data_IF_877349486651
#
_entry.id   IF_877349486651
#
_cell.length_a   1.000
_cell.length_b   1.000
_cell.length_c   1.000
_cell.angle_alpha   90.00
_cell.angle_beta   90.00
_cell.angle_gamma   90.00
#
_symmetry.space_group_name_H-M   'P 1'
#
loop_
_entity.id
_entity.type
_entity.pdbx_description
1 polymer ?
#
# COMPACT_ATOMS: atom_id res chain seq x y z
N UNK A 1 3.75 -17.15 -14.45
CA UNK A 1 3.97 -16.70 -12.88
C UNK A 1 4.51 -14.63 -13.12
N UNK A 2 3.37 -13.71 -13.15
CA UNK A 2 3.72 -12.13 -13.33
C UNK A 2 4.48 -11.59 -12.88
N UNK A 3 5.72 -11.08 -13.13
CA UNK A 3 7.02 -10.62 -12.48
C UNK A 3 6.39 -9.97 -11.23
N UNK A 4 7.17 -9.70 -10.29
CA UNK A 4 6.99 -8.86 -9.01
C UNK A 4 6.98 -7.95 -9.37
N UNK A 5 8.38 -7.65 -9.91
CA UNK A 5 8.33 -5.87 -10.26
C UNK A 5 7.85 -5.30 -10.85
N UNK A 6 6.50 -5.65 -11.90
CA UNK A 6 5.70 -5.29 -12.80
C UNK A 6 4.56 -5.01 -11.75
N UNK A 7 4.16 -5.64 -11.38
CA UNK A 7 3.16 -6.05 -10.21
C UNK A 7 2.99 -4.81 -9.00
N UNK A 8 4.49 -4.72 -8.57
CA UNK A 8 4.78 -3.39 -7.67
C UNK A 8 4.87 -2.18 -8.38
N UNK A 9 5.45 -2.17 -9.69
CA UNK A 9 5.45 -0.95 -10.51
C UNK A 9 3.88 -0.34 -10.54
N UNK A 10 3.04 -1.34 -11.29
CA UNK A 10 1.62 -0.87 -10.92
C UNK A 10 1.11 -0.95 -10.17
N UNK A 11 1.07 -0.89 -8.85
CA UNK A 11 0.90 -1.18 -7.42
C UNK A 11 1.10 0.52 -7.26
N UNK A 12 2.52 0.90 -7.45
CA UNK A 12 3.04 2.31 -6.99
C UNK A 12 2.17 3.27 -7.68
N UNK A 13 1.94 2.91 -8.69
CA UNK A 13 1.27 3.96 -10.13
C UNK A 13 -0.25 4.16 -9.89
N UNK A 14 -1.05 3.14 -8.83
CA UNK A 14 -1.81 3.39 -8.84
C UNK A 14 -2.15 4.25 -7.12
N UNK A 15 -0.94 3.99 -6.43
CA UNK A 15 -0.93 4.73 -5.19
C UNK A 15 -0.57 6.29 -5.17
N UNK A 16 0.16 6.51 -6.16
CA UNK A 16 0.88 7.60 -6.54
C UNK A 16 -0.70 8.62 -7.12
N UNK A 17 -1.44 8.32 -7.55
CA UNK A 17 -3.09 8.35 -8.11
C UNK A 17 -3.80 8.92 -6.99
N UNK A 18 -3.39 8.41 -5.17
CA UNK A 18 -4.29 8.55 -3.97
C UNK A 18 -5.53 7.46 -4.62
N UNK A 19 -5.40 6.14 -5.09
CA UNK A 19 -6.02 5.08 -5.29
C UNK A 19 -5.59 4.10 -4.51
N UNK A 20 -5.10 4.27 -3.57
CA UNK A 20 -4.59 2.80 -2.23
C UNK A 20 -5.42 2.06 -1.39
N UNK A 21 -6.62 2.31 -2.02
CA UNK A 21 -7.66 1.11 -1.36
C UNK A 21 -8.05 0.37 -2.56
N UNK A 22 -7.74 0.77 -3.88
CA UNK A 22 -7.87 -0.12 -4.73
C UNK A 22 -6.38 -0.89 -5.13
N UNK A 23 -5.61 -0.91 -4.93
CA UNK A 23 -4.25 -1.22 -5.24
C UNK A 23 -3.75 -2.04 -4.04
N UNK A 24 -4.28 -1.97 -2.57
CA UNK A 24 -4.33 -2.84 -1.51
C UNK A 24 -5.39 -3.89 -2.18
N UNK A 25 -6.86 -3.79 -2.52
CA UNK A 25 -7.60 -4.64 -3.15
C UNK A 25 -7.09 -5.89 -3.94
N UNK A 26 -6.09 -5.00 -5.14
CA UNK A 26 -6.09 -5.50 -6.07
C UNK A 26 -4.58 -6.65 -5.59
N UNK A 27 -3.84 -5.94 -5.40
CA UNK A 27 -2.20 -6.86 -5.26
C UNK A 27 -1.90 -7.36 -3.95
N UNK A 28 -2.64 -7.36 -2.67
CA UNK A 28 -2.59 -7.68 -1.62
C UNK A 28 -3.45 -9.13 -1.35
N UNK A 29 -2.49 -10.46 -1.11
CA UNK A 29 -3.07 -11.69 -0.63
C UNK A 29 -4.25 -11.17 0.37
N UNK A 30 -5.12 -12.54 0.07
CA UNK A 30 -6.05 -12.37 1.71
C UNK A 30 -5.49 -12.59 3.12
N UNK A 31 -4.29 -13.14 2.85
CA UNK A 31 -3.54 -13.76 4.31
C UNK A 31 -1.93 -12.47 4.39
N UNK A 32 -2.28 -11.46 3.72
CA UNK A 32 -1.21 -10.52 3.70
C UNK A 32 -1.19 -9.87 5.13
N UNK A 33 -0.63 -10.13 6.20
CA UNK A 33 0.11 -9.16 6.75
C UNK A 33 0.98 -7.84 6.88
N UNK A 34 0.78 -7.24 7.18
CA UNK A 34 1.14 -5.33 7.43
C UNK A 34 2.15 -4.81 9.00
N UNK A 35 3.34 -4.56 8.85
CA UNK A 35 3.46 -4.14 10.10
C UNK A 35 3.83 -2.79 9.60
N UNK A 36 3.18 -1.68 10.32
CA UNK A 36 3.91 0.02 9.78
C UNK A 36 4.26 0.31 11.24
N UNK A 37 4.79 1.78 10.85
CA UNK A 37 5.16 2.90 12.41
C UNK A 37 4.61 2.27 13.47
N UNK A 38 5.30 2.15 14.94
CA UNK A 38 4.82 2.44 15.84
C UNK A 38 4.00 1.66 16.32
N UNK A 39 4.45 0.21 15.93
CA UNK A 39 3.77 -1.34 16.51
C UNK A 39 2.56 -1.63 15.57
N UNK A 40 1.85 -0.54 14.88
CA UNK A 40 0.73 -1.22 14.02
C UNK A 40 0.36 -2.19 13.42
N UNK A 41 -0.15 -3.12 13.68
CA UNK A 41 0.30 -4.40 12.00
C UNK A 41 -1.75 -4.26 12.19
N UNK A 42 -1.26 -4.91 10.55
CA UNK A 42 -2.75 -5.83 10.60
C UNK A 42 -2.45 -7.00 9.50
N UNK A 43 -4.07 -7.90 10.26
CA UNK A 43 -3.80 -9.28 10.12
C UNK A 43 -4.88 -9.31 8.95
N UNK A 44 -4.15 -9.78 7.75
CA UNK A 44 -5.39 -9.71 6.85
C UNK A 44 -5.76 -8.65 5.66
N UNK A 45 -5.98 -8.94 4.28
CA UNK A 45 -6.52 -7.77 3.71
C UNK A 45 -7.51 -6.48 3.88
N UNK A 46 -8.57 -7.34 4.49
CA UNK A 46 -9.79 -6.70 5.02
C UNK A 46 -9.46 -5.82 6.06
N UNK A 47 -8.53 -6.24 6.90
CA UNK A 47 -8.05 -4.89 7.49
C UNK A 47 -7.10 -3.85 7.37
N UNK A 48 -6.10 -4.43 6.48
CA UNK A 48 -5.76 -3.30 5.61
C UNK A 48 -6.41 -2.55 4.60
N UNK A 49 -7.63 -2.95 4.02
CA UNK A 49 -8.45 -2.37 3.51
C UNK A 49 -9.16 -1.37 4.64
N UNK A 50 -9.56 -1.50 5.78
CA UNK A 50 -10.45 -0.95 6.45
C UNK A 50 -9.76 0.28 7.03
N UNK A 51 -8.11 0.27 7.20
CA UNK A 51 -7.14 0.62 7.28
C UNK A 51 -7.10 2.23 6.27
N UNK A 52 -6.57 1.53 5.20
CA UNK A 52 -6.48 2.32 4.24
C UNK A 52 -7.89 3.50 3.66
N UNK A 53 -9.01 2.63 4.09
CA UNK A 53 -10.15 3.55 4.33
C UNK A 53 -10.47 4.88 5.08
N UNK A 54 -9.91 3.94 6.31
CA UNK A 54 -10.10 5.44 7.29
C UNK A 54 -9.35 6.23 7.31
N UNK A 55 -8.05 5.66 6.66
CA UNK A 55 -6.52 6.59 6.58
C UNK A 55 -6.98 7.66 5.21
N UNK A 56 -7.58 7.18 3.89
CA UNK A 56 -8.09 8.36 2.91
C UNK A 56 -9.25 9.34 3.61
N UNK A 57 -10.52 8.78 4.39
CA UNK A 57 -11.25 9.37 4.96
C UNK A 57 -10.90 10.42 5.89
N UNK A 58 -9.89 10.65 6.85
CA UNK A 58 -9.16 11.32 7.84
C UNK A 58 -8.63 12.38 6.85
N UNK A 59 -7.85 12.16 5.41
CA UNK A 59 -7.39 13.58 4.84
C UNK A 59 -8.50 13.54 3.44
N UNK A 60 -9.49 14.90 3.70
CA UNK A 60 -10.39 15.39 2.76
C UNK A 60 -10.11 14.70 1.33
N UNK A 61 -9.06 15.20 0.75
CA UNK A 61 -8.56 14.43 -0.90
C UNK A 61 -7.18 14.25 -0.37
N UNK A 62 -6.82 12.89 -1.18
CA UNK A 62 -5.40 12.86 -1.11
C UNK A 62 -5.10 13.18 -3.24
N UNK A 63 -4.69 14.32 -3.22
CA UNK A 63 -3.82 14.88 -4.52
C UNK A 63 -2.89 13.78 -5.15
N UNK A 64 -2.04 12.84 -4.03
CA UNK A 64 -0.93 12.42 -4.28
C UNK A 64 -0.15 12.06 -3.77
N UNK A 65 0.65 10.76 -3.81
CA UNK A 65 1.51 10.35 -2.93
C UNK A 65 3.04 9.39 -3.95
N UNK A 66 3.80 10.60 -2.79
CA UNK A 66 5.21 10.71 -3.26
C UNK A 66 5.70 9.06 -3.01
N UNK A 67 6.10 8.35 -3.93
CA UNK A 67 6.84 7.09 -3.90
C UNK A 67 8.86 7.55 -3.75
N UNK A 68 9.48 7.63 -2.94
CA UNK A 68 10.73 7.83 -2.94
C UNK A 68 11.69 6.67 -3.37
N UNK A 69 11.89 5.55 -2.99
CA UNK A 69 11.93 4.87 -3.48
C UNK A 69 11.29 3.06 -3.57
N UNK A 70 11.63 2.00 -3.91
CA UNK A 70 10.62 0.41 -4.07
C UNK A 70 11.47 -0.10 -3.80
N UNK A 71 11.49 -1.16 -3.13
CA UNK A 71 12.54 -2.22 -2.77
C UNK A 71 11.18 -3.69 -2.86
N UNK A 72 12.37 -4.07 -3.77
CA UNK A 72 11.64 -5.79 -4.67
C UNK A 72 13.08 -6.62 -4.09
N UNK A 73 12.84 -7.49 -3.73
CA UNK A 73 13.56 -8.42 -2.99
C UNK A 73 12.88 -9.51 -2.58
N UNK A 74 13.37 -10.54 -3.35
CA UNK A 74 12.55 -12.06 -3.04
C UNK A 74 10.83 -12.08 -3.49
N UNK A 75 10.57 -13.07 -2.53
CA UNK A 75 8.58 -12.57 -2.53
C UNK A 75 8.29 -11.35 -1.82
N UNK A 76 8.99 -10.99 -1.26
CA UNK A 76 8.11 -9.38 -0.34
C UNK A 76 8.41 -8.52 -0.90
N UNK A 77 7.46 -7.43 -0.77
CA UNK A 77 7.39 -6.28 -1.47
C UNK A 77 6.91 -5.30 0.13
N UNK A 78 7.83 -4.30 0.49
CA UNK A 78 7.74 -3.39 1.35
C UNK A 78 7.09 -1.52 0.70
N UNK A 79 5.85 -1.43 0.93
CA UNK A 79 5.16 -0.35 0.42
C UNK A 79 5.52 0.70 1.06
N UNK A 80 6.13 1.87 0.58
CA UNK A 80 6.74 2.94 1.54
C UNK A 80 5.71 4.15 2.07
N UNK A 81 6.26 4.13 3.23
CA UNK A 81 5.65 5.41 4.12
C UNK A 81 4.96 6.72 3.58
N UNK A 82 3.87 7.03 4.01
CA UNK A 82 3.38 8.25 3.73
C UNK A 82 4.60 9.11 4.87
N UNK A 83 5.31 9.90 4.56
CA UNK A 83 5.70 11.05 5.81
C UNK A 83 4.60 12.68 4.98
N UNK A 84 3.84 13.16 6.13
CA UNK A 84 2.87 14.50 5.94
C UNK A 84 4.51 15.01 5.73
N UNK A 85 4.06 16.41 4.84
CA UNK A 85 5.08 17.91 5.14
C UNK A 85 4.05 18.68 5.60
#
# INVERSE_FOLDING_TARGET
>A
MMDLKIQVKEMDDMVSQGDIVNAVKKYFAETATTSDYGEVTTDGKVQMIEKMVGFTQAIAKVNGIAHRHTLVDGSTSIPLVLTRT
#
